data_IF_032625883874
#
_entry.id   IF_032625883874
#
_cell.length_a   1.000
_cell.length_b   1.000
_cell.length_c   1.000
_cell.angle_alpha   90.00
_cell.angle_beta   90.00
_cell.angle_gamma   90.00
#
_symmetry.space_group_name_H-M   'P 1'
#
loop_
_entity.id
_entity.type
_entity.pdbx_description
1 polymer ?
#
# COMPACT_ATOMS: atom_id res chain seq x y z
N UNK A 1 -0.78 17.04 0.60
CA UNK A 1 0.83 17.98 1.26
C UNK A 1 0.04 19.00 1.75
N UNK A 2 0.30 19.37 2.77
CA UNK A 2 0.21 20.93 4.02
C UNK A 2 0.13 20.50 5.19
N UNK A 3 -0.30 21.92 5.66
CA UNK A 3 -0.20 21.68 7.28
C UNK A 3 -1.70 20.79 8.14
N UNK A 4 -2.82 20.75 7.06
CA UNK A 4 -3.74 19.61 7.42
C UNK A 4 -3.82 18.17 7.02
N UNK A 5 -2.17 17.93 6.66
CA UNK A 5 -1.99 16.59 6.53
C UNK A 5 -2.00 15.51 7.69
N UNK A 6 -2.01 14.15 7.73
CA UNK A 6 -2.35 13.88 8.61
C UNK A 6 -1.12 13.40 9.81
N UNK A 7 0.04 13.30 8.66
CA UNK A 7 1.79 13.29 8.90
C UNK A 7 1.69 14.34 9.81
N UNK A 8 1.79 15.82 8.85
CA UNK A 8 2.18 16.87 9.76
C UNK A 8 1.48 17.05 10.89
N UNK A 9 0.43 16.79 11.33
CA UNK A 9 -0.34 17.13 12.36
C UNK A 9 -0.09 15.92 13.76
N UNK A 10 0.39 14.84 13.32
CA UNK A 10 1.18 13.96 14.41
C UNK A 10 2.21 14.93 14.57
N UNK A 11 3.04 14.95 13.87
CA UNK A 11 4.93 15.77 14.27
C UNK A 11 4.15 17.04 15.11
N UNK A 12 3.04 17.73 15.04
CA UNK A 12 3.03 19.17 15.39
C UNK A 12 2.15 18.75 16.85
N UNK A 13 1.75 17.72 17.20
CA UNK A 13 1.00 17.41 18.79
C UNK A 13 2.47 16.49 19.43
N UNK A 14 3.33 16.54 18.53
CA UNK A 14 4.66 16.12 19.33
C UNK A 14 4.55 14.61 19.38
N UNK A 15 4.21 14.27 18.44
CA UNK A 15 4.95 12.30 17.26
C UNK A 15 5.59 12.34 16.77
N UNK A 16 6.83 12.77 17.40
CA UNK A 16 8.34 12.27 16.91
C UNK A 16 8.69 11.56 15.35
N UNK A 17 8.06 10.31 15.41
CA UNK A 17 7.59 9.61 14.61
C UNK A 17 6.51 9.02 13.91
N UNK A 18 5.54 9.34 13.22
CA UNK A 18 4.20 8.92 13.47
C UNK A 18 4.38 7.32 12.27
N UNK A 19 5.32 7.40 11.54
CA UNK A 19 5.66 5.30 11.42
C UNK A 19 5.45 4.84 12.32
N UNK A 20 5.73 4.51 13.43
CA UNK A 20 5.10 3.62 14.90
C UNK A 20 3.80 3.44 14.73
N UNK A 21 2.86 4.47 14.23
CA UNK A 21 1.76 4.65 14.70
C UNK A 21 0.74 4.18 12.83
N UNK A 22 1.24 4.28 11.68
CA UNK A 22 0.66 4.95 10.61
C UNK A 22 1.23 4.15 9.57
N UNK A 23 1.66 3.71 8.22
CA UNK A 23 2.25 3.14 7.40
C UNK A 23 1.32 3.62 6.44
N UNK A 24 1.92 3.49 4.84
CA UNK A 24 0.93 3.36 3.48
C UNK A 24 2.10 2.83 2.66
N UNK A 25 1.23 1.35 2.22
CA UNK A 25 0.98 1.04 1.07
C UNK A 25 0.40 0.90 -0.19
N UNK A 26 1.10 0.22 -1.24
CA UNK A 26 0.15 -0.12 -2.31
C UNK A 26 0.87 -1.81 -2.81
N UNK A 27 0.17 -2.27 -3.55
CA UNK A 27 0.71 -3.39 -4.15
C UNK A 27 0.89 -3.26 -5.67
N UNK A 28 2.32 -4.52 -5.87
CA UNK A 28 2.70 -4.26 -7.04
C UNK A 28 3.16 -5.74 -7.06
N UNK A 29 3.08 -6.49 -8.14
CA UNK A 29 3.66 -7.77 -8.59
C UNK A 29 4.75 -7.94 -9.78
N UNK A 30 5.51 -9.32 -10.45
CA UNK A 30 6.07 -9.20 -11.43
C UNK A 30 5.21 -10.91 -11.99
N UNK A 31 6.05 -10.84 -13.63
CA UNK A 31 5.88 -12.00 -14.30
C UNK A 31 6.31 -12.34 -15.46
N UNK A 32 6.49 -12.68 -16.67
CA UNK A 32 7.39 -12.94 -17.67
C UNK A 32 6.47 -12.75 -18.14
N UNK A 33 6.47 -12.02 -19.45
CA UNK A 33 5.86 -11.79 -20.74
C UNK A 33 7.11 -12.13 -22.06
N UNK A 34 6.56 -12.93 -22.30
CA UNK A 34 7.73 -13.68 -23.97
C UNK A 34 9.01 -14.05 -22.98
N UNK A 35 9.40 -14.19 -21.96
CA UNK A 35 10.42 -14.22 -21.27
C UNK A 35 11.46 -13.15 -21.00
N UNK A 36 10.31 -11.89 -21.02
CA UNK A 36 10.88 -10.52 -20.62
C UNK A 36 10.54 -10.89 -19.33
N UNK A 37 10.66 -10.39 -17.97
CA UNK A 37 10.22 -9.95 -16.88
C UNK A 37 9.34 -8.90 -16.86
N UNK A 38 8.33 -8.72 -16.60
CA UNK A 38 7.69 -7.17 -16.22
C UNK A 38 7.44 -7.04 -15.12
N UNK A 39 6.56 -5.84 -14.93
CA UNK A 39 6.51 -5.64 -13.60
C UNK A 39 4.80 -4.72 -13.97
N UNK A 40 3.98 -4.80 -12.93
CA UNK A 40 2.49 -3.74 -13.26
C UNK A 40 1.67 -3.76 -11.42
N UNK A 41 1.83 -2.55 -11.45
CA UNK A 41 0.72 -2.43 -9.96
C UNK A 41 -0.28 -3.10 -9.99
N UNK A 42 -0.77 -3.91 -8.85
CA UNK A 42 -2.04 -4.42 -8.62
C UNK A 42 -2.87 -3.51 -7.82
N UNK A 43 -4.06 -3.43 -9.05
CA UNK A 43 -4.77 -2.16 -8.64
C UNK A 43 -5.62 -2.13 -7.61
N UNK A 44 -5.59 -1.29 -6.16
CA UNK A 44 -6.35 -1.57 -4.97
C UNK A 44 -7.80 -0.95 -5.27
N UNK A 45 -8.68 -1.51 -5.73
CA UNK A 45 -10.10 -0.92 -5.89
C UNK A 45 -11.16 -1.18 -4.84
N UNK A 46 -10.74 -2.15 -3.35
CA UNK A 46 -11.28 -2.39 -2.18
C UNK A 46 -11.74 -0.81 -1.92
N UNK A 47 -12.34 -0.89 -1.12
CA UNK A 47 -13.48 0.13 -0.10
C UNK A 47 -13.88 -0.94 0.95
N UNK A 48 -12.72 -1.18 2.28
CA UNK A 48 -13.09 -1.92 3.14
C UNK A 48 -12.16 -1.05 4.43
N UNK A 49 -12.58 -1.49 5.50
CA UNK A 49 -12.07 -1.36 6.65
C UNK A 49 -12.36 -2.42 7.53
N UNK A 50 -11.14 -2.25 8.31
CA UNK A 50 -11.51 -3.66 9.43
C UNK A 50 -10.90 -3.05 10.86
N UNK A 51 -11.50 -3.37 11.85
CA UNK A 51 -11.08 -2.96 13.40
C UNK A 51 -11.05 -3.70 14.13
N UNK A 52 -10.02 -3.74 15.09
CA UNK A 52 -9.66 -4.80 16.19
C UNK A 52 -10.04 -6.10 15.82
N UNK A 53 -9.80 -6.53 14.78
CA UNK A 53 -10.34 -8.16 14.45
C UNK A 53 -12.07 -8.38 14.97
N UNK A 54 -12.90 -7.16 14.83
CA UNK A 54 -14.23 -7.66 15.26
C UNK A 54 -15.32 -6.90 14.35
N UNK A 55 -14.72 -5.43 13.66
CA UNK A 55 -15.45 -4.90 12.95
C UNK A 55 -15.09 -4.67 11.42
N UNK A 56 -15.89 -5.37 10.53
CA UNK A 56 -15.67 -4.43 8.88
C UNK A 56 -16.99 -4.11 8.63
N UNK A 57 -16.12 -3.00 7.82
CA UNK A 57 -16.83 -1.81 7.01
C UNK A 57 -16.12 -2.53 5.55
N UNK A 58 -17.49 -3.40 4.64
CA UNK A 58 -17.38 -2.75 3.01
C UNK A 58 -18.70 -2.59 2.34
N UNK A 59 -17.99 -2.08 0.84
CA UNK A 59 -18.90 -1.63 0.16
C UNK A 59 -18.86 -0.95 -0.96
N UNK A 60 -19.38 0.19 -1.57
CA UNK A 60 -19.07 0.98 -2.51
C UNK A 60 -17.95 2.08 -2.39
N UNK A 61 -18.18 3.00 -1.28
CA UNK A 61 -18.02 4.22 -1.28
C UNK A 61 -16.42 4.37 -0.90
N UNK A 62 -15.58 5.12 -1.41
CA UNK A 62 -14.43 5.38 -1.58
C UNK A 62 -14.42 6.73 -0.31
N UNK A 63 -13.16 6.32 0.33
CA UNK A 63 -12.53 7.52 0.92
C UNK A 63 -12.80 9.05 0.62
N UNK A 64 -13.39 9.63 -0.01
CA UNK A 64 -13.35 10.81 -0.62
C UNK A 64 -14.97 11.75 -0.33
N UNK A 65 -14.74 12.79 -0.72
CA UNK A 65 -16.49 13.52 -0.59
C UNK A 65 -17.60 13.02 -1.64
N UNK A 66 -17.06 12.57 -2.95
CA UNK A 66 -17.84 12.08 -3.98
C UNK A 66 -18.83 10.91 -2.95
N UNK A 67 -17.80 9.54 -2.64
CA UNK A 67 -19.00 9.04 -1.70
C UNK A 67 -19.45 9.27 -0.60
N UNK A 68 -18.47 10.22 0.12
CA UNK A 68 -19.19 10.00 1.69
C UNK A 68 -19.89 11.09 2.23
N UNK A 69 -20.49 12.26 1.57
CA UNK A 69 -21.08 13.25 1.77
C UNK A 69 -22.70 13.37 1.46
N UNK A 70 -22.72 11.76 0.87
CA UNK A 70 -24.43 11.73 0.66
C UNK A 70 -25.32 12.39 -0.45
N UNK A 71 -24.60 13.68 -1.03
CA UNK A 71 -25.32 14.34 -1.65
C UNK A 71 -24.84 14.47 -3.08
N UNK A 72 -23.81 13.43 -3.32
CA UNK A 72 -22.80 13.28 -4.38
C UNK A 72 -23.44 11.88 -5.18
N UNK A 73 -22.57 11.31 -5.37
CA UNK A 73 -22.48 9.64 -6.13
C UNK A 73 -23.85 8.89 -4.75
N UNK A 74 -24.36 7.83 -4.87
CA UNK A 74 -24.94 7.03 -4.27
C UNK A 74 -24.34 5.43 -3.82
N UNK A 75 -24.04 5.12 -2.96
CA UNK A 75 -22.80 4.55 -2.47
C UNK A 75 -23.87 3.71 -1.33
N UNK A 76 -23.51 2.47 -1.20
CA UNK A 76 -23.97 1.47 -0.01
C UNK A 76 -23.04 0.56 0.83
N UNK A 77 -22.78 0.55 1.68
CA UNK A 77 -21.75 -0.52 2.37
C UNK A 77 -22.81 -1.29 3.78
N UNK A 78 -22.00 -2.44 3.87
CA UNK A 78 -22.58 -3.10 5.26
C UNK A 78 -21.94 -3.18 6.31
N UNK A 79 -21.95 -3.26 7.51
CA UNK A 79 -20.99 -2.82 8.72
C UNK A 79 -21.63 -4.47 9.16
N UNK A 80 -20.40 -5.00 9.75
CA UNK A 80 -20.24 -6.25 9.99
C UNK A 80 -19.55 -6.32 11.52
N UNK A 81 -20.43 -6.91 12.51
CA UNK A 81 -19.86 -6.67 13.82
C UNK A 81 -20.20 -8.09 14.06
N UNK A 82 -18.57 -9.24 14.55
CA UNK A 82 -18.31 -10.25 14.88
C UNK A 82 -19.53 -10.01 16.46
N UNK A 83 -20.71 -11.34 16.80
CA UNK A 83 -20.68 -12.10 18.24
C UNK A 83 -20.02 -13.03 18.59
N UNK A 84 -19.37 -13.88 17.78
CA UNK A 84 -18.49 -15.36 17.79
C UNK A 84 -16.97 -14.96 17.93
N UNK A 85 -16.27 -15.32 18.48
CA UNK A 85 -14.91 -15.12 18.45
C UNK A 85 -14.07 -16.56 18.69
N UNK A 86 -13.06 -16.34 18.11
CA UNK A 86 -11.84 -17.18 17.92
C UNK A 86 -10.34 -16.54 19.00
N UNK A 87 -9.71 -17.48 19.54
CA UNK A 87 -8.34 -17.48 20.19
C UNK A 87 -7.41 -17.05 19.41
N UNK A 88 -7.15 -15.23 19.35
CA UNK A 88 -6.39 -14.62 18.71
C UNK A 88 -5.17 -14.23 19.82
N UNK A 89 -4.47 -12.84 18.98
CA UNK A 89 -3.66 -12.31 20.03
C UNK A 89 -3.46 -10.35 19.37
N UNK A 90 -3.71 -9.43 20.58
CA UNK A 90 -3.35 -8.66 20.34
C UNK A 90 -1.82 -8.08 20.93
N UNK A 91 -0.98 -7.87 20.68
CA UNK A 91 0.77 -7.16 21.57
C UNK A 91 0.74 -7.80 22.51
N UNK A 92 0.97 -8.94 21.95
CA UNK A 92 1.46 -9.95 22.70
C UNK A 92 0.40 -11.04 23.59
N UNK A 93 -0.15 -10.64 24.17
CA UNK A 93 -1.57 -10.53 24.75
C UNK A 93 -2.94 -11.46 24.29
N UNK A 94 -3.41 -12.90 24.68
CA UNK A 94 -4.96 -13.36 23.98
C UNK A 94 -5.45 -12.46 23.98
N UNK A 95 -6.12 -12.32 22.86
CA UNK A 95 -7.54 -11.42 22.59
C UNK A 95 -8.38 -12.14 21.71
N UNK A 96 -10.00 -12.07 21.86
CA UNK A 96 -10.93 -12.27 20.91
C UNK A 96 -10.93 -12.15 19.73
N UNK A 97 -10.29 -12.67 18.63
CA UNK A 97 -10.56 -12.24 17.26
C UNK A 97 -11.67 -12.77 16.92
N UNK A 98 -12.88 -11.79 16.02
CA UNK A 98 -13.21 -12.33 15.72
C UNK A 98 -13.46 -12.94 14.31
N UNK A 99 -14.74 -14.35 14.30
CA UNK A 99 -14.61 -15.21 13.56
C UNK A 99 -14.55 -14.69 11.71
N UNK A 100 -15.36 -13.49 11.85
CA UNK A 100 -15.30 -13.08 10.46
C UNK A 100 -13.99 -11.80 10.10
N UNK A 101 -13.99 -11.14 10.75
CA UNK A 101 -13.04 -9.65 10.77
C UNK A 101 -11.82 -10.46 11.11
N UNK A 102 -11.69 -11.36 12.09
CA UNK A 102 -9.95 -11.80 11.81
C UNK A 102 -10.04 -12.37 11.32
N UNK A 103 -10.65 -13.65 10.60
CA UNK A 103 -10.60 -14.32 9.35
C UNK A 103 -10.26 -13.33 7.85
N UNK A 104 -10.67 -12.74 7.60
CA UNK A 104 -10.57 -11.95 6.56
C UNK A 104 -9.91 -11.36 6.72
N UNK A 105 -9.58 -10.46 8.05
CA UNK A 105 -7.55 -9.61 8.19
C UNK A 105 -6.77 -10.58 7.83
N UNK A 106 -6.66 -12.06 8.25
CA UNK A 106 -5.54 -13.16 8.34
C UNK A 106 -5.84 -13.03 6.66
N UNK A 107 -6.95 -13.59 6.17
CA UNK A 107 -6.45 -13.69 4.80
C UNK A 107 -5.83 -12.68 3.79
N UNK A 108 -6.39 -11.60 3.68
CA UNK A 108 -5.67 -10.48 3.67
C UNK A 108 -4.25 -10.14 3.65
N UNK A 109 -3.76 -10.48 4.80
CA UNK A 109 -2.18 -10.62 4.81
C UNK A 109 -1.09 -11.97 4.53
N UNK A 110 -2.17 -13.06 4.40
CA UNK A 110 -1.68 -14.25 3.58
C UNK A 110 -1.46 -13.47 2.26
N UNK A 111 -2.83 -12.98 1.32
CA UNK A 111 -2.36 -12.56 0.13
C UNK A 111 -1.64 -12.07 0.16
N UNK A 112 -1.69 -10.23 0.53
CA UNK A 112 -0.32 -9.57 0.27
C UNK A 112 0.80 -9.60 0.80
N UNK A 113 1.07 -10.65 1.81
CA UNK A 113 2.47 -11.17 2.13
C UNK A 113 3.06 -12.81 1.17
N UNK A 114 2.15 -12.97 0.47
CA UNK A 114 2.31 -14.25 -0.37
C UNK A 114 2.35 -15.87 0.35
N UNK A 115 1.41 -15.76 1.18
CA UNK A 115 1.47 -17.27 2.27
C UNK A 115 -0.54 -17.84 1.48
N UNK A 116 -0.88 -17.74 0.53
CA UNK A 116 -1.56 -18.65 -0.49
C UNK A 116 -1.03 -19.47 -0.62
N UNK A 117 -0.24 -19.50 -1.49
CA UNK A 117 0.18 -20.78 -2.55
C UNK A 117 0.86 -22.14 -1.29
N UNK A 118 0.58 -23.00 -0.95
CA UNK A 118 0.76 -23.72 -0.04
C UNK A 118 2.45 -24.57 -0.15
N UNK A 119 2.75 -24.24 -1.67
CA UNK A 119 4.04 -25.11 -1.91
C UNK A 119 5.43 -24.42 -1.95
N UNK A 120 5.23 -22.94 -1.36
CA UNK A 120 6.09 -22.03 -1.62
C UNK A 120 7.22 -22.62 -0.47
N UNK A 121 8.09 -22.39 -0.09
CA UNK A 121 9.59 -22.54 0.62
C UNK A 121 9.44 -20.98 1.33
N UNK A 122 8.41 -21.18 2.22
CA UNK A 122 8.51 -19.89 3.38
C UNK A 122 8.31 -20.30 5.06
N UNK A 123 9.24 -18.74 5.23
CA UNK A 123 9.57 -17.76 6.40
C UNK A 123 8.29 -17.87 6.91
N UNK A 124 8.58 -18.65 7.90
CA UNK A 124 7.21 -18.69 9.16
C UNK A 124 6.79 -17.12 9.43
N UNK A 125 5.92 -17.21 8.83
CA UNK A 125 5.22 -15.47 8.89
C UNK A 125 3.86 -15.59 10.16
N UNK A 126 4.29 -15.18 11.25
CA UNK A 126 3.45 -15.07 12.62
C UNK A 126 2.29 -13.67 11.89
N UNK A 127 1.14 -14.49 11.78
CA UNK A 127 0.05 -13.25 11.04
C UNK A 127 -1.06 -13.30 12.18
N UNK A 128 -0.89 -13.57 13.35
CA UNK A 128 -1.74 -14.00 14.32
C UNK A 128 -2.44 -12.52 14.96
N UNK A 129 -1.32 -11.80 15.54
CA UNK A 129 -0.84 -10.65 16.43
C UNK A 129 -0.65 -9.24 15.32
N UNK A 130 -1.75 -8.43 14.41
CA UNK A 130 -1.18 -7.18 13.87
C UNK A 130 -0.48 -6.45 14.29
N UNK A 131 -0.26 -6.34 15.43
CA UNK A 131 0.04 -5.13 16.29
C UNK A 131 1.60 -5.15 17.02
N UNK A 132 1.60 -6.46 17.08
CA UNK A 132 3.06 -6.73 17.98
C UNK A 132 4.71 -6.23 16.86
N UNK A 133 5.22 -5.53 17.33
CA UNK A 133 6.10 -5.24 16.64
C UNK A 133 7.25 -5.99 15.99
N UNK A 134 7.52 -7.13 16.27
CA UNK A 134 7.62 -8.21 15.68
C UNK A 134 7.05 -8.30 14.44
N UNK A 135 6.01 -8.30 13.64
CA UNK A 135 5.40 -8.40 12.79
C UNK A 135 5.29 -7.53 12.09
N UNK A 136 4.54 -5.74 12.56
CA UNK A 136 4.67 -4.89 12.13
C UNK A 136 5.89 -4.13 11.44
N UNK A 137 6.64 -4.00 12.63
CA UNK A 137 8.15 -3.66 11.94
C UNK A 137 9.36 -4.74 11.38
N UNK A 138 9.29 -5.62 11.85
CA UNK A 138 9.98 -6.74 11.43
C UNK A 138 9.50 -7.55 10.17
N UNK A 139 8.68 -7.89 9.82
CA UNK A 139 7.60 -8.21 8.81
C UNK A 139 7.11 -7.18 7.60
N UNK A 140 5.73 -6.74 8.47
CA UNK A 140 4.79 -5.98 7.16
C UNK A 140 5.86 -4.30 6.79
N UNK A 141 6.65 -3.98 7.86
CA UNK A 141 7.28 -2.84 6.71
C UNK A 141 8.29 -3.41 6.13
N UNK A 142 8.99 -3.88 6.74
CA UNK A 142 10.11 -4.35 6.23
C UNK A 142 9.68 -5.18 4.60
N UNK A 143 9.45 -5.76 4.17
CA UNK A 143 8.80 -6.64 3.24
C UNK A 143 8.51 -5.57 2.73
N UNK A 144 7.58 -4.74 2.62
CA UNK A 144 6.77 -3.43 1.94
C UNK A 144 8.76 -3.06 1.24
N UNK A 145 9.42 -2.41 2.11
CA UNK A 145 10.31 -1.72 1.88
C UNK A 145 11.53 -2.48 0.83
N UNK A 146 11.94 -3.56 1.35
CA UNK A 146 12.62 -4.41 0.85
C UNK A 146 12.10 -4.57 -0.63
N UNK A 147 10.69 -4.76 -1.01
CA UNK A 147 9.96 -5.29 -2.56
C UNK A 147 10.07 -3.92 -2.99
N UNK A 148 9.88 -2.56 -2.75
CA UNK A 148 9.92 -1.19 -3.44
C UNK A 148 11.31 -1.43 -3.47
N UNK A 149 12.16 -1.26 -2.70
CA UNK A 149 13.94 -1.20 -3.14
C UNK A 149 14.04 -2.08 -4.62
N UNK A 150 13.81 -3.35 -4.48
CA UNK A 150 14.23 -4.58 -5.93
C UNK A 150 12.82 -4.37 -6.81
N UNK A 151 12.08 -3.21 -6.43
CA UNK A 151 11.30 -3.14 -8.03
C UNK A 151 11.96 -1.64 -8.64
N UNK A 152 12.37 -0.51 -7.93
CA UNK A 152 12.85 -0.01 -8.39
C UNK A 152 14.23 0.09 -8.51
N UNK A 153 14.85 -1.00 -8.27
CA UNK A 153 16.01 -1.50 -8.91
C UNK A 153 16.22 -2.04 -10.63
N UNK A 154 15.21 -3.03 -10.03
CA UNK A 154 15.24 -3.96 -11.31
C UNK A 154 14.14 -3.50 -12.55
N UNK A 155 13.33 -2.31 -12.14
CA UNK A 155 12.43 -2.17 -13.46
C UNK A 155 12.52 -0.70 -12.92
N UNK A 156 13.26 0.37 -12.40
CA UNK A 156 12.69 1.51 -12.52
C UNK A 156 11.51 2.13 -12.80
N UNK A 157 10.46 1.26 -11.23
CA UNK A 157 9.06 1.92 -11.97
C UNK A 157 8.92 3.35 -11.35
N UNK A 158 7.85 3.49 -11.61
CA UNK A 158 7.15 4.78 -11.17
C UNK A 158 5.68 4.50 -10.60
N UNK A 159 5.13 5.05 -9.63
CA UNK A 159 5.59 6.26 -8.29
C UNK A 159 6.87 5.99 -7.77
N UNK A 160 7.71 6.41 -7.74
CA UNK A 160 8.84 6.99 -6.79
C UNK A 160 9.45 7.73 -6.13
N UNK A 161 10.22 7.80 -5.02
CA UNK A 161 10.39 9.12 -4.09
C UNK A 161 11.83 9.51 -4.27
N UNK A 162 12.36 8.70 -5.05
CA UNK A 162 13.53 9.35 -6.02
C UNK A 162 12.94 10.40 -7.15
N UNK A 163 11.96 10.56 -7.39
CA UNK A 163 11.47 11.56 -8.26
C UNK A 163 11.08 12.53 -7.96
N UNK A 164 11.00 13.94 -7.73
CA UNK A 164 10.50 14.89 -6.43
C UNK A 164 9.95 15.97 -7.76
N UNK A 165 9.82 15.93 -8.95
CA UNK A 165 9.82 16.64 -10.24
C UNK A 165 9.60 16.22 -11.38
N UNK A 166 8.50 16.78 -12.54
CA UNK A 166 8.41 16.69 -14.13
C UNK A 166 10.31 16.84 -14.30
N UNK A 167 10.80 17.46 -14.37
CA UNK A 167 12.06 17.70 -14.45
C UNK A 167 12.96 16.34 -14.07
N UNK A 168 13.00 15.94 -12.58
CA UNK A 168 13.81 14.65 -12.18
C UNK A 168 13.09 13.46 -12.93
N UNK A 169 11.71 13.60 -13.24
CA UNK A 169 10.96 12.17 -13.93
C UNK A 169 11.53 11.96 -15.37
N UNK A 170 11.41 13.35 -16.61
CA UNK A 170 12.63 12.78 -17.80
C UNK A 170 14.01 12.40 -17.42
N UNK A 171 14.84 13.47 -16.23
CA UNK A 171 16.14 12.88 -16.53
C UNK A 171 15.79 11.33 -16.14
N UNK A 172 15.20 10.59 -15.06
CA UNK A 172 15.34 9.26 -14.61
C UNK A 172 14.70 8.30 -15.82
N UNK A 173 13.81 8.76 -16.72
CA UNK A 173 13.21 7.90 -17.58
C UNK A 173 14.49 7.79 -19.15
N UNK A 174 15.68 8.95 -19.40
CA UNK A 174 16.61 8.83 -20.53
C UNK A 174 17.98 8.68 -19.62
N UNK A 175 18.26 9.11 -18.33
CA UNK A 175 19.83 9.35 -17.78
C UNK A 175 20.08 7.61 -17.60
N UNK A 176 19.66 6.31 -16.87
CA UNK A 176 20.28 5.06 -16.62
C UNK A 176 19.22 4.17 -17.22
N UNK A 177 19.60 3.19 -18.03
CA UNK A 177 18.75 1.90 -17.85
C UNK A 177 18.14 1.41 -16.61
N UNK A 178 17.12 0.30 -16.34
CA UNK A 178 17.17 -0.43 -15.50
C UNK A 178 17.83 -1.77 -15.26
N UNK A 179 18.01 -2.33 -14.09
CA UNK A 179 18.88 -3.27 -13.93
C UNK A 179 18.38 -4.44 -14.63
N UNK A 180 17.17 -4.58 -14.90
CA UNK A 180 16.92 -5.90 -15.80
C UNK A 180 17.51 -5.48 -17.55
N UNK A 181 17.37 -4.48 -18.08
CA UNK A 181 18.37 -4.37 -18.97
C UNK A 181 19.97 -4.48 -18.83
N UNK A 182 20.81 -3.87 -17.63
CA UNK A 182 22.26 -4.42 -17.76
C UNK A 182 22.53 -5.39 -17.18
N UNK A 183 21.66 -6.09 -16.24
CA UNK A 183 22.57 -7.23 -16.14
C UNK A 183 20.86 -8.32 -15.66
N UNK A 184 20.55 -8.99 -16.74
CA UNK A 184 19.29 -9.67 -16.70
C UNK A 184 19.18 -10.63 -15.74
N UNK A 185 20.70 -11.34 -15.26
CA UNK A 185 20.75 -12.37 -14.23
C UNK A 185 21.09 -11.78 -13.20
N UNK A 186 21.66 -10.88 -12.55
CA UNK A 186 21.43 -9.84 -11.36
C UNK A 186 19.59 -9.88 -10.88
N UNK A 187 19.17 -9.29 -12.35
CA UNK A 187 17.95 -8.70 -12.09
C UNK A 187 17.02 -9.78 -11.63
N UNK A 188 17.02 -10.98 -12.19
CA UNK A 188 16.26 -12.46 -12.24
C UNK A 188 16.51 -13.14 -10.41
N UNK A 189 18.27 -12.87 -10.24
CA UNK A 189 18.45 -13.03 -8.61
C UNK A 189 18.13 -12.27 -7.80
N UNK A 190 17.44 -10.83 -7.90
CA UNK A 190 16.94 -10.23 -7.10
C UNK A 190 15.51 -10.05 -6.76
N UNK A 191 14.91 -10.47 -8.07
CA UNK A 191 13.43 -10.72 -7.46
C UNK A 191 12.92 -11.70 -6.76
N UNK A 192 13.75 -13.14 -6.76
CA UNK A 192 13.92 -13.92 -6.25
C UNK A 192 13.50 -13.62 -4.60
N UNK A 193 14.27 -12.34 -4.00
CA UNK A 193 13.67 -12.09 -2.59
C UNK A 193 12.76 -11.10 -2.56
N UNK A 194 11.79 -11.18 -3.74
CA UNK A 194 10.50 -10.94 -3.20
C UNK A 194 9.93 -11.56 -2.50
N UNK A 195 9.17 -10.77 -1.48
CA UNK A 195 7.66 -11.62 -0.69
C UNK A 195 6.46 -10.81 -0.79
N UNK A 196 5.63 -11.48 -1.53
CA UNK A 196 4.47 -11.04 -1.19
C UNK A 196 4.39 -10.17 -2.60
N UNK A 197 2.97 -8.62 -1.89
CA UNK A 197 2.58 -8.10 -3.51
C UNK A 197 3.06 -6.85 -2.44
N UNK A 198 3.21 -6.27 -0.96
CA UNK A 198 3.17 -5.53 -0.60
C UNK A 198 4.43 -4.42 -0.87
N UNK A 199 4.33 -2.87 -1.37
CA UNK A 199 4.96 -1.88 -1.83
C UNK A 199 4.85 -0.94 -1.08
N UNK A 200 5.91 -0.26 -0.71
CA UNK A 200 5.74 1.82 0.03
C UNK A 200 5.03 2.10 -0.75
N UNK A 201 3.88 2.70 -0.22
CA UNK A 201 3.36 3.91 -0.82
C UNK A 201 4.49 5.26 -0.91
N UNK A 202 5.27 5.91 -2.36
CA UNK A 202 5.82 6.75 -2.45
C UNK A 202 5.07 7.94 -1.89
N UNK A 203 5.33 8.48 -0.76
CA UNK A 203 5.02 9.98 -0.68
C UNK A 203 5.57 11.21 -0.56
N UNK A 204 7.06 11.17 -1.65
CA UNK A 204 7.96 12.64 -2.03
C UNK A 204 7.48 12.15 -3.77
N UNK A 205 6.75 11.58 -3.88
CA UNK A 205 6.38 11.57 -5.48
C UNK A 205 6.41 13.05 -6.24
N UNK A 206 6.88 13.67 -7.15
CA UNK A 206 6.38 15.04 -7.42
C UNK A 206 6.43 15.56 -6.50
N UNK A 207 6.55 16.16 -5.50
CA UNK A 207 6.27 16.81 -4.24
C UNK A 207 7.22 18.50 -4.45
N UNK A 208 8.02 18.45 -5.39
CA UNK A 208 8.12 20.16 -5.96
C UNK A 208 6.74 20.23 -6.68
N UNK A 209 5.91 19.49 -7.53
CA UNK A 209 5.40 19.67 -8.27
C UNK A 209 3.79 20.28 -7.91
N UNK A 210 3.24 21.20 -8.55
CA UNK A 210 1.52 21.83 -8.51
C UNK A 210 1.13 20.66 -9.05
N UNK A 211 0.68 19.57 -8.67
CA UNK A 211 -0.59 18.46 -9.27
C UNK A 211 -1.82 19.07 -9.92
N UNK A 212 -2.48 19.84 -9.23
CA UNK A 212 -3.66 20.44 -9.81
C UNK A 212 -3.67 21.19 -11.20
N UNK A 213 -4.51 20.86 -12.08
CA UNK A 213 -4.53 20.98 -13.38
C UNK A 213 -4.84 22.59 -13.83
N UNK A 214 -3.57 23.53 -14.66
CA UNK A 214 -3.86 24.55 -14.54
C UNK A 214 -5.02 25.02 -15.11
N UNK A 215 -5.56 26.03 -14.21
CA UNK A 215 -6.62 26.86 -14.84
C UNK A 215 -6.93 27.87 -16.11
N UNK A 216 -5.66 27.35 -17.05
CA UNK A 216 -5.60 27.66 -18.71
C UNK A 216 -6.46 26.35 -19.14
N UNK A 217 -6.12 24.84 -18.83
CA UNK A 217 -6.24 23.74 -18.96
C UNK A 217 -8.08 23.40 -19.02
N UNK A 218 -8.56 22.33 -20.21
CA UNK A 218 -9.43 22.00 -20.28
C UNK A 218 -9.97 21.41 -18.88
N UNK A 219 -9.15 20.90 -18.07
CA UNK A 219 -9.14 19.97 -16.97
C UNK A 219 -8.85 20.94 -15.40
N UNK A 220 -8.76 21.88 -15.89
CA UNK A 220 -8.44 23.00 -14.74
C UNK A 220 -9.45 23.98 -14.79
N UNK A 221 -10.99 24.27 -16.06
CA UNK A 221 -12.05 24.56 -16.07
C UNK A 221 -12.91 23.72 -15.18
N UNK A 222 -12.44 22.52 -15.32
CA UNK A 222 -13.46 21.48 -14.12
C UNK A 222 -13.67 21.89 -13.05
N UNK A 223 -14.77 22.06 -12.08
CA UNK A 223 -14.75 22.10 -10.87
C UNK A 223 -14.30 21.29 -9.97
N UNK A 224 -13.32 21.82 -8.81
CA UNK A 224 -12.60 20.53 -7.63
C UNK A 224 -12.93 19.36 -7.78
N UNK A 225 -14.32 19.80 -6.93
CA UNK A 225 -15.09 18.51 -6.68
C UNK A 225 -15.50 17.62 -7.65
N UNK A 226 -15.17 17.71 -8.83
CA UNK A 226 -15.19 16.46 -9.46
C UNK A 226 -13.85 15.59 -9.28
N UNK A 227 -12.76 15.98 -8.30
CA UNK A 227 -11.70 15.48 -8.08
C UNK A 227 -11.48 15.19 -6.62
N UNK A 228 -12.55 15.46 -6.03
CA UNK A 228 -12.70 15.24 -4.46
C UNK A 228 -13.38 14.55 -3.97
#
# INVERSE_FOLDING_TARGET
>A
RGRSAILVRLKEVGIENPGEYISFHALRTHSQLNNVPITELIYVHSKLLIADDRVVICGSANINDRSMIGKRDSEIAAIITDNEFEDGRMNGKKYPSGVFAGRLRKFLFKEHLGLLDPDAERMPIDIIDPVVDQFWNGMWKRFSTRNTEIYDEVFKCIPNDKVKSFANLRKYQEEEPPLLKTDPDIASKRLLNIQGNLVDLPLEFLNKEVLTPPGTSKEGLIPTSVWT
#
